data_IF_644432374983
#
_entry.id   IF_644432374983
#
_cell.length_a   1.000
_cell.length_b   1.000
_cell.length_c   1.000
_cell.angle_alpha   90.00
_cell.angle_beta   90.00
_cell.angle_gamma   90.00
#
_symmetry.space_group_name_H-M   'P 1'
#
loop_
_entity.id
_entity.type
_entity.pdbx_description
1 polymer ?
#
# COMPACT_ATOMS: atom_id res chain seq x y z
N UNK A 1 4.63 -6.34 -13.94
CA UNK A 1 4.12 -7.66 -14.39
C UNK A 1 3.34 -7.41 -14.97
N UNK A 2 3.49 -8.70 -16.22
CA UNK A 2 2.50 -9.03 -16.46
C UNK A 2 1.43 -9.50 -15.19
N UNK A 3 0.42 -9.11 -14.95
CA UNK A 3 -0.37 -9.18 -13.87
C UNK A 3 -0.36 -10.47 -13.56
N UNK A 4 -0.43 -11.65 -14.06
CA UNK A 4 -0.19 -13.09 -13.94
C UNK A 4 0.98 -13.40 -12.64
N UNK A 5 1.64 -13.07 -12.74
CA UNK A 5 3.30 -13.21 -12.19
C UNK A 5 3.01 -12.93 -10.58
N UNK A 6 2.29 -11.82 -10.10
CA UNK A 6 2.07 -11.49 -8.38
C UNK A 6 1.07 -12.56 -8.00
N UNK A 7 -0.61 -13.02 -9.37
CA UNK A 7 -1.59 -13.59 -9.09
C UNK A 7 -1.14 -14.97 -8.79
N UNK A 8 0.14 -15.55 -9.62
CA UNK A 8 0.77 -16.88 -9.05
C UNK A 8 1.31 -16.89 -8.41
N UNK A 9 2.67 -15.71 -7.41
CA UNK A 9 3.27 -15.50 -5.72
C UNK A 9 2.41 -15.81 -4.66
N UNK A 10 1.46 -15.05 -4.88
CA UNK A 10 0.21 -15.60 -3.80
C UNK A 10 -1.30 -15.72 -3.96
N UNK A 11 -1.00 -16.77 -5.15
CA UNK A 11 -2.04 -17.88 -5.27
C UNK A 11 -3.43 -17.31 -5.19
N UNK A 12 -3.74 -16.45 -6.02
CA UNK A 12 -4.80 -15.67 -6.01
C UNK A 12 -6.24 -16.36 -6.80
N UNK A 13 -5.64 -17.46 -7.44
CA UNK A 13 -6.74 -18.50 -7.87
C UNK A 13 -7.03 -19.86 -7.23
N UNK A 14 -6.66 -19.62 -5.69
CA UNK A 14 -7.18 -20.33 -4.86
C UNK A 14 -8.07 -19.68 -3.82
N UNK A 15 -9.56 -20.22 -3.90
CA UNK A 15 -10.36 -18.88 -2.76
C UNK A 15 -9.93 -19.55 -1.12
N UNK A 16 -9.34 -20.71 -1.20
CA UNK A 16 -8.87 -20.86 0.52
C UNK A 16 -7.71 -20.26 0.61
N UNK A 17 -6.43 -19.45 -0.30
CA UNK A 17 -5.29 -18.89 -0.05
C UNK A 17 -6.35 -17.21 0.62
N UNK A 18 -7.10 -16.67 -0.63
CA UNK A 18 -7.34 -15.32 -0.39
C UNK A 18 -8.48 -15.67 0.89
N UNK A 19 -9.06 -16.81 1.24
CA UNK A 19 -9.56 -16.51 2.65
C UNK A 19 -8.75 -16.42 3.87
N UNK A 20 -7.39 -17.00 3.57
CA UNK A 20 -5.89 -16.86 4.72
C UNK A 20 -5.76 -15.58 4.43
N UNK A 21 -6.13 -15.05 3.86
CA UNK A 21 -5.54 -13.55 3.99
C UNK A 21 -6.09 -12.58 3.98
N UNK A 22 -7.56 -13.00 4.17
CA UNK A 22 -8.84 -12.12 4.13
C UNK A 22 -8.98 -12.26 5.99
N UNK A 23 -8.59 -13.36 6.68
CA UNK A 23 -8.74 -13.93 7.94
C UNK A 23 -7.62 -13.21 8.50
N UNK A 24 -6.48 -13.11 7.89
CA UNK A 24 -5.09 -11.97 8.99
C UNK A 24 -5.81 -10.47 9.02
N UNK A 25 -6.41 -10.17 7.72
CA UNK A 25 -6.98 -8.73 7.98
C UNK A 25 -8.09 -8.72 9.02
N UNK A 26 -8.86 -9.12 9.14
CA UNK A 26 -10.28 -9.58 9.87
C UNK A 26 -9.03 -9.45 11.60
N UNK A 27 -8.34 -10.44 11.60
CA UNK A 27 -7.56 -10.58 12.97
C UNK A 27 -6.91 -9.26 13.42
N UNK A 28 -6.26 -8.54 12.13
CA UNK A 28 -5.19 -7.48 12.76
C UNK A 28 -6.25 -6.01 12.66
N UNK A 29 -7.28 -6.01 11.72
CA UNK A 29 -8.48 -5.36 11.71
C UNK A 29 -9.18 -5.01 13.82
N UNK A 30 -9.10 -6.66 13.86
CA UNK A 30 -10.13 -6.89 15.53
C UNK A 30 -8.88 -6.37 16.62
N UNK A 31 -7.57 -5.75 16.37
CA UNK A 31 -6.48 -5.47 16.88
C UNK A 31 -5.27 -6.38 17.54
N UNK A 32 -5.16 -7.49 16.89
CA UNK A 32 -4.29 -9.00 17.00
C UNK A 32 -3.02 -7.90 16.02
N UNK A 33 -2.01 -7.77 17.32
CA UNK A 33 -0.55 -8.23 16.74
C UNK A 33 0.00 -9.34 15.48
N UNK A 34 0.33 -8.51 14.49
CA UNK A 34 0.88 -9.80 13.39
C UNK A 34 1.95 -10.75 14.11
N UNK A 35 2.46 -10.96 15.32
CA UNK A 35 3.35 -11.43 15.92
C UNK A 35 2.64 -12.72 16.59
N UNK A 36 1.58 -11.89 17.21
CA UNK A 36 0.62 -12.39 18.08
C UNK A 36 -0.30 -13.47 17.83
N UNK A 37 0.01 -13.34 16.01
CA UNK A 37 -1.27 -14.56 15.49
C UNK A 37 -0.62 -15.77 15.38
N UNK A 38 -2.17 -16.80 15.23
CA UNK A 38 -1.81 -18.33 14.88
C UNK A 38 -2.20 -18.58 13.71
N UNK A 39 -1.41 -20.00 13.38
CA UNK A 39 -2.20 -20.51 12.16
C UNK A 39 -3.63 -21.07 12.58
N UNK A 40 -3.60 -21.35 13.98
CA UNK A 40 -5.10 -21.89 13.84
C UNK A 40 -6.02 -20.73 14.23
N UNK A 41 -5.72 -19.53 14.40
CA UNK A 41 -6.62 -18.50 14.56
C UNK A 41 -6.84 -18.49 13.47
N UNK A 42 -5.88 -17.98 12.18
CA UNK A 42 -6.09 -17.85 10.28
C UNK A 42 -7.29 -18.70 9.92
N UNK A 43 -6.88 -20.29 10.53
CA UNK A 43 -7.87 -21.02 9.74
C UNK A 43 -9.57 -21.30 10.41
N UNK A 44 -9.29 -20.84 11.71
CA UNK A 44 -10.67 -20.88 12.04
C UNK A 44 -11.05 -19.47 11.61
N UNK A 45 -10.31 -18.44 11.25
CA UNK A 45 -10.88 -17.30 10.85
C UNK A 45 -11.68 -17.53 9.47
N UNK A 46 -10.78 -18.00 8.22
CA UNK A 46 -10.74 -18.07 7.54
C UNK A 46 -12.33 -19.40 7.09
N UNK A 47 -12.41 -20.47 7.58
CA UNK A 47 -13.53 -21.21 8.08
C UNK A 47 -12.75 -22.76 7.32
N UNK A 48 -11.13 -22.74 7.10
CA UNK A 48 -10.43 -23.87 7.00
C UNK A 48 -10.33 -25.34 7.83
N UNK A 49 -9.48 -26.14 7.12
CA UNK A 49 -8.62 -26.87 8.33
C UNK A 49 -7.25 -26.61 8.38
N UNK A 50 -6.87 -26.98 9.87
CA UNK A 50 -5.50 -26.40 9.85
C UNK A 50 -4.74 -27.26 9.00
N UNK A 51 -4.77 -28.44 8.53
CA UNK A 51 -4.09 -29.46 7.45
C UNK A 51 -4.24 -28.73 6.12
N UNK A 52 -5.08 -28.11 5.68
CA UNK A 52 -4.68 -26.98 4.63
C UNK A 52 -4.25 -26.24 4.43
N UNK A 53 -4.09 -25.28 5.24
CA UNK A 53 -3.15 -24.11 5.40
C UNK A 53 -1.54 -24.39 5.59
N UNK A 54 -1.32 -25.63 5.51
CA UNK A 54 0.39 -26.25 5.31
C UNK A 54 0.29 -27.05 4.07
N UNK A 55 -0.86 -27.34 3.17
CA UNK A 55 -1.02 -27.87 1.75
C UNK A 55 -0.54 -26.05 0.93
N UNK A 56 -0.34 -25.24 1.19
CA UNK A 56 0.00 -23.62 0.62
C UNK A 56 0.78 -22.94 1.19
N UNK A 57 1.26 -23.31 2.62
CA UNK A 57 1.82 -22.23 3.17
C UNK A 57 2.73 -22.92 4.48
N UNK A 58 4.25 -22.61 4.27
CA UNK A 58 5.35 -23.39 4.76
C UNK A 58 5.68 -23.06 6.31
N UNK A 59 4.76 -21.74 6.31
CA UNK A 59 5.35 -21.60 7.90
C UNK A 59 3.94 -19.80 7.84
N UNK A 60 3.82 -19.58 9.78
CA UNK A 60 3.43 -18.26 9.76
C UNK A 60 3.48 -17.37 9.11
N UNK A 61 4.29 -16.92 8.81
CA UNK A 61 4.93 -16.01 8.69
C UNK A 61 5.02 -15.75 7.22
N UNK A 62 5.05 -16.43 6.14
CA UNK A 62 4.69 -16.73 5.00
C UNK A 62 3.57 -16.21 4.86
N UNK A 63 2.38 -17.00 5.86
CA UNK A 63 0.78 -16.67 5.65
C UNK A 63 1.00 -14.61 5.53
N UNK A 64 0.87 -14.28 6.63
CA UNK A 64 1.15 -13.11 7.12
C UNK A 64 1.77 -11.75 5.96
N UNK A 65 3.05 -12.36 5.44
CA UNK A 65 4.18 -11.68 4.21
C UNK A 65 3.03 -11.77 3.18
N UNK A 66 2.77 -12.59 2.76
CA UNK A 66 1.85 -12.75 1.77
C UNK A 66 0.48 -12.00 1.85
N UNK A 67 0.07 -12.60 2.79
CA UNK A 67 -1.10 -11.25 2.97
C UNK A 67 -1.21 -9.80 3.43
N UNK A 68 0.10 -9.44 3.98
CA UNK A 68 0.47 -8.26 3.58
C UNK A 68 0.59 -7.37 1.94
N UNK A 69 1.26 -8.26 1.23
CA UNK A 69 1.14 -8.08 0.17
C UNK A 69 0.11 -8.28 -0.96
N UNK A 70 -1.27 -8.87 -0.38
CA UNK A 70 -2.44 -8.71 -1.36
C UNK A 70 -3.19 -7.76 -0.60
N UNK A 71 -3.10 -7.40 0.72
CA UNK A 71 -3.88 -6.18 1.21
C UNK A 71 -3.59 -4.79 0.56
N UNK A 72 -1.62 -4.65 0.27
CA UNK A 72 -1.39 -3.50 -0.30
C UNK A 72 -1.57 -3.40 -1.67
N UNK A 73 -1.85 -4.62 -2.21
CA UNK A 73 -1.94 -4.56 -3.77
C UNK A 73 -3.29 -4.58 -4.05
N UNK A 74 -4.53 -4.77 -3.22
CA UNK A 74 -5.91 -4.91 -3.05
C UNK A 74 -6.17 -3.20 -2.53
N UNK A 75 -5.68 -2.52 -2.24
CA UNK A 75 -5.79 -1.20 -2.12
C UNK A 75 -5.15 0.09 -2.27
N UNK A 76 -3.79 -0.54 -3.38
CA UNK A 76 -3.10 0.21 -5.13
C UNK A 76 -4.56 0.60 -5.74
N UNK A 77 -4.79 -1.39 -6.52
CA UNK A 77 -5.71 -1.35 -7.30
C UNK A 77 -7.37 -0.61 -7.14
N UNK A 78 -7.97 -0.84 -5.59
CA UNK A 78 -9.09 -0.19 -5.36
C UNK A 78 -8.61 1.77 -5.72
N UNK A 79 -7.70 2.17 -5.18
CA UNK A 79 -7.32 3.46 -5.22
C UNK A 79 -6.94 3.96 -6.97
N UNK A 80 -6.43 3.42 -7.30
CA UNK A 80 -5.93 3.63 -8.93
C UNK A 80 -6.83 4.02 -9.61
N UNK A 81 -7.95 3.11 -9.68
CA UNK A 81 -9.09 3.07 -10.28
C UNK A 81 -9.69 4.08 -10.07
N UNK A 82 -10.04 5.01 -8.72
CA UNK A 82 -10.47 6.31 -8.52
C UNK A 82 -10.03 7.26 -9.14
N UNK A 83 -8.59 7.48 -8.82
CA UNK A 83 -7.77 8.69 -8.89
C UNK A 83 -7.96 8.53 -10.60
N UNK A 84 -7.76 7.54 -11.43
CA UNK A 84 -7.37 7.44 -12.58
C UNK A 84 -9.03 8.19 -13.92
N UNK A 85 -9.83 8.20 -13.09
CA UNK A 85 -10.75 8.52 -13.11
C UNK A 85 -11.13 10.16 -12.71
N UNK A 86 -10.02 10.82 -12.61
CA UNK A 86 -10.28 12.39 -12.25
C UNK A 86 -9.51 13.12 -13.60
N UNK A 87 -10.03 14.28 -13.58
CA UNK A 87 -9.89 14.88 -15.19
C UNK A 87 -8.49 15.52 -14.75
N UNK A 88 -8.04 16.10 -13.39
CA UNK A 88 -6.69 17.47 -13.00
C UNK A 88 -5.87 16.57 -12.36
N UNK A 89 -4.86 17.03 -12.33
CA UNK A 89 -3.69 16.17 -11.62
C UNK A 89 -4.13 16.15 -9.73
N UNK A 90 -4.88 17.77 -9.51
CA UNK A 90 -4.96 18.05 -8.58
C UNK A 90 -5.74 17.12 -7.83
N UNK A 91 -7.04 17.07 -8.06
CA UNK A 91 -8.07 16.51 -8.15
C UNK A 91 -7.62 14.72 -7.58
N UNK A 92 -6.63 14.40 -8.22
CA UNK A 92 -5.88 12.84 -8.31
C UNK A 92 -5.33 13.15 -6.85
N UNK A 93 -4.28 13.83 -6.64
CA UNK A 93 -3.74 14.12 -5.76
C UNK A 93 -4.43 13.93 -4.39
N UNK A 94 -5.39 14.88 -4.25
CA UNK A 94 -6.75 15.02 -3.19
C UNK A 94 -7.54 13.72 -3.33
N UNK A 95 -7.65 12.93 -4.30
CA UNK A 95 -8.18 11.76 -4.20
C UNK A 95 -7.18 10.59 -3.80
N UNK A 96 -6.41 10.60 -3.28
CA UNK A 96 -5.19 9.88 -2.68
C UNK A 96 -4.87 10.04 -1.74
N UNK A 97 -5.27 10.91 -1.28
CA UNK A 97 -5.15 11.99 0.05
C UNK A 97 -7.10 11.79 0.69
N UNK A 98 -7.75 11.72 0.30
CA UNK A 98 -8.76 11.26 0.79
C UNK A 98 -9.33 9.91 0.94
N UNK A 99 -9.00 9.36 0.28
CA UNK A 99 -8.57 7.53 0.19
C UNK A 99 -7.83 7.01 1.44
N UNK A 100 -6.80 7.62 1.68
CA UNK A 100 -5.70 7.74 2.90
C UNK A 100 -6.37 7.90 4.33
N UNK A 101 -7.22 9.59 4.43
CA UNK A 101 -8.17 9.38 5.58
C UNK A 101 -9.82 8.74 5.90
N UNK A 102 -10.17 8.34 4.89
CA UNK A 102 -11.57 7.44 4.79
C UNK A 102 -11.22 6.01 5.10
N UNK A 103 -10.36 5.80 4.81
CA UNK A 103 -9.91 4.21 5.14
C UNK A 103 -8.65 4.05 5.80
N UNK A 104 -8.32 5.15 6.79
CA UNK A 104 -6.94 5.07 7.82
C UNK A 104 -7.17 4.19 8.76
N UNK A 105 -8.54 4.14 9.55
CA UNK A 105 -8.85 3.07 10.20
C UNK A 105 -9.21 1.97 10.10
N UNK A 106 -9.59 1.21 8.85
CA UNK A 106 -9.51 0.18 8.20
C UNK A 106 -7.93 -0.30 7.67
N UNK A 107 -6.79 0.52 7.36
CA UNK A 107 -5.60 -0.08 6.71
C UNK A 107 -4.53 0.67 7.49
N UNK A 108 -4.56 0.97 8.90
CA UNK A 108 -3.62 1.67 9.80
C UNK A 108 -2.76 0.63 10.04
N UNK A 109 -3.34 -0.19 10.32
CA UNK A 109 -2.16 -1.54 10.82
C UNK A 109 -1.13 -1.75 9.70
N UNK A 110 -1.80 -1.99 8.03
CA UNK A 110 -0.68 -2.34 7.13
C UNK A 110 0.07 -1.04 6.13
N UNK A 111 -0.26 -0.17 6.72
CA UNK A 111 0.55 0.93 6.29
C UNK A 111 1.09 1.21 7.49
N UNK A 112 1.19 1.10 8.26
CA UNK A 112 2.17 1.21 9.48
C UNK A 112 2.81 0.09 9.29
N UNK A 113 2.56 -0.91 9.08
CA UNK A 113 3.75 -2.07 8.77
C UNK A 113 4.47 -1.38 7.23
N UNK A 114 3.73 -1.46 6.19
CA UNK A 114 4.41 -0.24 4.93
C UNK A 114 5.63 0.91 5.31
N UNK A 115 5.09 1.54 5.83
CA UNK A 115 6.04 2.86 6.10
C UNK A 115 6.60 2.21 7.68
N UNK A 116 6.56 1.30 7.80
CA UNK A 116 7.78 1.00 9.32
C UNK A 116 8.62 0.32 8.40
N UNK A 117 8.06 -0.19 7.31
CA UNK A 117 9.50 -1.34 6.94
C UNK A 117 9.94 -0.29 5.76
N UNK A 118 9.76 0.52 4.96
CA UNK A 118 9.98 1.28 4.02
C UNK A 118 11.57 2.03 5.40
N UNK A 119 11.18 2.69 6.50
CA UNK A 119 11.86 3.18 6.98
C UNK A 119 13.08 2.07 7.62
N UNK A 120 12.96 0.67 7.77
CA UNK A 120 13.32 -0.64 8.21
C UNK A 120 13.78 -1.39 6.58
N UNK A 121 14.64 -0.22 5.97
CA UNK A 121 15.94 -1.06 5.03
C UNK A 121 16.66 -1.68 5.69
N UNK A 122 16.79 -1.82 6.51
CA UNK A 122 17.74 -2.91 7.49
C UNK A 122 17.37 -3.46 8.61
N UNK A 123 16.34 -3.84 8.35
CA UNK A 123 15.88 -5.26 9.33
C UNK A 123 15.68 -6.36 8.35
N UNK A 124 16.43 -7.81 8.41
CA UNK A 124 16.75 -8.97 7.80
C UNK A 124 15.08 -9.68 8.23
N UNK A 125 14.60 -9.37 6.92
CA UNK A 125 13.61 -10.29 6.70
C UNK A 125 13.65 -10.76 4.62
N UNK A 126 14.55 -11.58 4.29
CA UNK A 126 14.40 -11.72 3.33
C UNK A 126 13.85 -12.46 2.06
N UNK A 127 12.15 -12.71 2.83
CA UNK A 127 11.13 -12.71 2.39
C UNK A 127 10.55 -11.92 1.76
N UNK A 128 10.29 -10.81 2.74
CA UNK A 128 9.59 -9.32 2.32
C UNK A 128 10.63 -8.51 1.18
N UNK A 129 12.00 -8.44 1.13
CA UNK A 129 12.65 -7.92 -0.15
C UNK A 129 12.74 -8.77 -0.70
N UNK A 130 12.83 -10.00 -0.84
CA UNK A 130 12.75 -10.89 -2.15
C UNK A 130 11.13 -10.69 -3.00
N UNK A 131 10.47 -10.39 -2.26
CA UNK A 131 9.09 -10.17 -3.33
C UNK A 131 9.58 -8.47 -3.44
N UNK A 132 9.08 -8.06 -2.58
CA UNK A 132 9.93 -6.29 -3.23
C UNK A 132 10.35 -5.86 -3.90
N UNK A 133 11.24 -7.11 -4.30
CA UNK A 133 12.25 -7.30 -5.47
C UNK A 133 11.83 -8.31 -6.75
N UNK A 134 10.64 -8.70 -6.50
CA UNK A 134 10.21 -9.41 -7.67
C UNK A 134 9.42 -8.71 -8.83
N UNK A 135 10.55 -8.90 -9.78
CA UNK A 135 10.03 -7.67 -11.19
C UNK A 135 8.76 -7.60 -11.30
N UNK A 136 7.85 -6.88 -10.95
CA UNK A 136 6.24 -6.91 -11.68
C UNK A 136 5.27 -6.08 -11.13
N UNK A 137 5.55 -6.11 -9.62
CA UNK A 137 4.78 -5.03 -8.72
C UNK A 137 4.48 -3.70 -9.05
N UNK A 138 6.57 -3.48 -9.71
CA UNK A 138 6.75 -2.22 -10.01
C UNK A 138 5.85 -1.87 -11.19
N UNK A 139 5.71 -2.52 -12.00
CA UNK A 139 4.55 -2.56 -13.30
C UNK A 139 3.25 -1.57 -13.13
N UNK A 140 2.68 -1.85 -12.17
CA UNK A 140 1.36 -1.23 -11.85
C UNK A 140 0.99 0.06 -11.27
N UNK A 141 2.26 -0.15 -10.17
CA UNK A 141 2.79 1.07 -9.44
C UNK A 141 3.36 2.02 -9.85
N UNK A 142 4.20 1.81 -11.30
CA UNK A 142 4.95 2.52 -12.08
C UNK A 142 4.02 3.30 -13.30
N UNK A 143 3.44 2.25 -14.12
CA UNK A 143 1.76 2.41 -14.84
C UNK A 143 0.93 3.75 -14.13
N UNK A 144 0.87 3.50 -12.43
CA UNK A 144 0.09 4.80 -12.11
C UNK A 144 0.57 5.83 -12.10
N UNK A 145 1.87 6.13 -11.87
CA UNK A 145 2.70 7.20 -11.26
C UNK A 145 3.45 7.91 -12.66
N UNK A 146 3.22 7.15 -13.45
CA UNK A 146 3.74 7.90 -14.84
C UNK A 146 2.05 8.50 -15.29
N UNK A 147 1.06 7.59 -15.23
CA UNK A 147 -0.02 8.43 -15.15
C UNK A 147 -0.09 9.56 -14.99
N UNK A 148 0.06 9.85 -13.37
CA UNK A 148 0.25 11.52 -12.56
C UNK A 148 1.26 12.16 -13.00
N UNK A 149 2.34 11.87 -13.90
CA UNK A 149 3.31 12.41 -14.50
C UNK A 149 3.05 13.38 -15.79
N UNK A 150 2.26 12.28 -15.99
CA UNK A 150 1.45 12.70 -17.98
C UNK A 150 0.57 14.00 -17.65
N UNK A 151 -0.21 13.36 -16.54
CA UNK A 151 -1.34 14.50 -15.95
C UNK A 151 -0.82 15.88 -15.62
N UNK A 152 0.50 15.85 -14.83
CA UNK A 152 1.03 17.14 -14.26
C UNK A 152 1.46 17.71 -15.91
N UNK A 153 1.92 16.76 -16.07
CA UNK A 153 2.62 17.63 -17.92
C UNK A 153 1.98 18.00 -18.73
N UNK A 154 0.91 17.36 -18.68
CA UNK A 154 -0.55 17.84 -19.54
C UNK A 154 -0.66 19.37 -19.19
N UNK A 155 -1.25 19.60 -17.86
CA UNK A 155 -1.84 20.70 -17.20
C UNK A 155 -0.57 21.85 -17.11
N UNK A 156 0.59 21.70 -17.62
CA UNK A 156 1.52 22.16 -17.29
C UNK A 156 2.57 22.90 -15.99
N UNK A 157 1.96 21.71 -14.93
CA UNK A 157 2.58 22.27 -13.64
C UNK A 157 3.69 21.80 -13.23
N UNK A 158 4.35 21.07 -14.05
CA UNK A 158 5.89 20.48 -14.54
C UNK A 158 6.46 21.01 -15.71
N UNK A 159 7.92 21.47 -16.05
CA UNK A 159 8.19 21.64 -17.20
C UNK A 159 8.52 21.18 -18.58
N UNK A 160 8.43 19.59 -17.91
CA UNK A 160 9.02 18.69 -18.91
C UNK A 160 8.73 17.11 -18.28
N UNK A 161 8.24 16.14 -18.74
CA UNK A 161 8.36 14.43 -18.34
C UNK A 161 9.30 14.85 -17.15
N UNK A 162 8.68 13.66 -15.97
CA UNK A 162 9.99 13.28 -15.36
C UNK A 162 10.12 11.92 -15.44
N UNK A 163 11.52 11.24 -14.64
CA UNK A 163 11.46 10.17 -14.83
C UNK A 163 10.50 9.37 -13.21
N UNK A 164 10.48 8.06 -13.81
CA UNK A 164 10.05 7.28 -12.15
C UNK A 164 10.29 7.33 -10.73
N UNK A 165 11.81 7.14 -10.96
CA UNK A 165 11.88 7.61 -9.61
C UNK A 165 12.00 9.19 -9.59
N UNK A 166 12.50 9.92 -9.74
CA UNK A 166 11.89 11.63 -9.69
C UNK A 166 10.33 11.48 -9.16
N UNK A 167 9.83 11.24 -9.90
CA UNK A 167 8.11 11.30 -9.38
C UNK A 167 7.88 10.17 -8.17
N UNK A 168 8.92 9.21 -7.98
CA UNK A 168 7.82 8.51 -6.72
C UNK A 168 8.84 8.81 -5.43
N UNK A 169 9.95 9.61 -5.83
CA UNK A 169 10.49 10.51 -4.51
C UNK A 169 10.20 11.87 -4.32
N UNK A 170 9.15 12.57 -5.02
CA UNK A 170 8.20 13.25 -4.50
C UNK A 170 7.02 12.85 -4.46
N UNK A 171 6.38 11.74 -4.64
CA UNK A 171 4.63 11.44 -4.20
C UNK A 171 5.42 10.70 -2.97
N UNK A 172 6.35 9.68 -2.68
CA UNK A 172 6.18 8.52 -1.57
C UNK A 172 6.47 9.51 0.02
N UNK A 173 7.28 10.52 0.22
CA UNK A 173 7.48 10.75 1.04
C UNK A 173 6.02 12.11 1.76
N UNK A 174 5.32 12.37 0.67
CA UNK A 174 4.06 13.15 0.87
C UNK A 174 3.07 12.02 1.19
N UNK A 175 3.02 10.95 0.98
CA UNK A 175 2.21 10.32 1.06
C UNK A 175 2.65 9.24 3.21
N UNK A 176 3.69 8.95 3.17
CA UNK A 176 4.59 9.42 4.03
C UNK A 176 4.10 9.84 5.39
N UNK A 177 4.02 11.19 5.09
CA UNK A 177 4.12 12.56 5.89
C UNK A 177 2.51 12.55 6.11
N UNK A 178 1.58 12.68 5.50
CA UNK A 178 -0.12 12.75 5.22
C UNK A 178 -0.05 11.23 6.53
N UNK A 179 0.51 10.48 6.65
CA UNK A 179 0.03 9.01 7.07
C UNK A 179 0.47 9.49 8.54
N UNK A 180 1.50 10.23 8.83
CA UNK A 180 2.57 10.69 9.72
C UNK A 180 1.10 11.67 10.66
N UNK A 181 0.50 12.61 9.84
CA UNK A 181 -0.38 13.04 10.62
C UNK A 181 -1.41 12.38 11.04
N UNK A 182 -2.53 11.44 9.84
CA UNK A 182 -2.95 10.83 10.37
C UNK A 182 -3.01 9.90 12.21
N UNK A 183 -2.00 9.58 12.15
CA UNK A 183 -1.79 8.78 13.36
C UNK A 183 -1.73 9.56 14.43
N UNK A 184 -2.12 11.33 14.21
CA UNK A 184 -2.10 11.78 15.08
C UNK A 184 -0.82 11.93 16.39
N UNK A 185 0.62 12.01 15.48
CA UNK A 185 1.78 12.22 15.62
C UNK A 185 2.14 13.07 16.27
N UNK A 186 2.86 13.72 17.49
CA UNK A 186 3.75 15.16 17.51
C UNK A 186 3.31 16.22 16.50
N UNK A 187 2.95 17.19 16.71
CA UNK A 187 2.58 18.22 15.96
C UNK A 187 1.72 18.12 14.85
N UNK A 188 1.03 17.57 14.84
CA UNK A 188 -0.36 17.32 14.37
C UNK A 188 -1.26 18.09 14.21
N UNK A 189 -1.41 18.41 15.69
CA UNK A 189 -2.41 19.58 16.52
C UNK A 189 -2.28 20.85 15.91
N UNK A 190 -0.79 21.52 15.41
CA UNK A 190 -0.73 22.76 15.13
C UNK A 190 -1.15 22.49 13.73
N UNK A 191 -1.60 22.25 12.97
CA UNK A 191 -2.44 21.93 11.41
C UNK A 191 -3.65 21.50 11.07
N UNK A 192 -4.30 21.93 10.43
CA UNK A 192 -5.54 21.12 10.22
C UNK A 192 -6.10 20.08 9.43
N UNK A 193 -6.79 19.36 8.95
CA UNK A 193 -7.06 18.57 7.94
C UNK A 193 -6.51 18.83 6.79
N UNK A 194 -7.00 19.95 6.60
CA UNK A 194 -7.12 20.74 5.19
C UNK A 194 -5.66 21.40 4.57
N UNK A 195 -5.57 21.69 5.56
CA UNK A 195 -3.54 22.45 5.79
C UNK A 195 -2.78 21.38 5.31
N UNK A 196 -3.00 20.24 6.10
CA UNK A 196 -2.19 18.85 6.00
C UNK A 196 -2.29 18.35 4.86
N UNK A 197 -3.28 18.15 3.71
CA UNK A 197 -3.67 17.69 2.54
C UNK A 197 -2.62 19.09 1.47
N UNK A 198 -3.19 19.98 1.67
CA UNK A 198 -2.56 21.20 1.17
C UNK A 198 -0.80 20.88 0.62
N UNK A 199 -0.38 20.77 1.67
CA UNK A 199 1.16 20.51 1.95
C UNK A 199 0.86 19.40 1.51
N UNK A 200 0.99 18.18 0.93
CA UNK A 200 1.36 17.50 0.64
C UNK A 200 1.06 17.37 -0.86
N UNK A 201 0.30 18.48 -1.21
CA UNK A 201 0.18 18.70 -2.76
C UNK A 201 1.07 19.63 -3.17
N UNK A 202 1.24 20.88 -2.42
CA UNK A 202 2.41 21.80 -2.60
C UNK A 202 3.77 20.77 -2.87
N UNK A 203 3.91 20.16 -1.77
CA UNK A 203 5.44 19.61 -2.23
C UNK A 203 5.46 18.50 -3.01
N UNK A 204 4.75 17.34 -3.83
CA UNK A 204 4.69 17.14 -4.72
C UNK A 204 4.96 17.90 -5.88
N UNK A 205 4.18 18.89 -6.27
CA UNK A 205 4.37 19.85 -7.63
C UNK A 205 5.70 20.76 -6.70
N UNK A 206 6.61 20.80 -5.97
CA UNK A 206 7.54 21.87 -5.66
C UNK A 206 8.56 20.40 -6.27
N UNK A 207 8.51 19.50 -5.90
CA UNK A 207 9.77 18.10 -6.13
C UNK A 207 9.84 17.96 -7.48
N UNK A 208 8.56 17.94 -8.13
CA UNK A 208 8.12 17.69 -9.67
C UNK A 208 8.69 18.89 -10.69
N UNK A 209 8.71 19.88 -10.16
CA UNK A 209 9.20 21.37 -11.02
C UNK A 209 10.62 20.96 -11.21
#
# INVERSE_FOLDING_TARGET
MDAGKLQDLLQLNSPKVTAMYEAVNELVLDGMSLHSIKVSDITQKAGIGKGTAYDYFQSKEEIITKAILYNIHKSICDMAHCVMKKDCFEDKIYEILNNMENNYKTRRSWLQYLCFHAQSITMEQEHLESILKLEGYDSGLRCFVTGLVNQAYKEKLIPQPISYYRAAVGLFPQISAFWYYLDGKTGTDEVTLAEAKQIAYENVIKVWR
#
